data_IF_201595518933
#
_entry.id   IF_201595518933
#
_cell.length_a   1.000
_cell.length_b   1.000
_cell.length_c   1.000
_cell.angle_alpha   90.00
_cell.angle_beta   90.00
_cell.angle_gamma   90.00
#
_symmetry.space_group_name_H-M   'P 1'
#
loop_
_entity.id
_entity.type
_entity.pdbx_description
1 polymer ?
#
# COMPACT_ATOMS: atom_id res chain seq x y z
N UNK A 1 -10.39 6.30 -8.13
CA UNK A 1 -11.61 6.77 -8.27
C UNK A 1 -12.47 5.51 -8.14
N UNK A 2 -13.26 5.30 -7.37
CA UNK A 2 -14.60 3.70 -7.36
C UNK A 2 -14.22 2.76 -8.50
N UNK A 3 -13.99 3.56 -9.77
CA UNK A 3 -13.46 2.74 -10.73
C UNK A 3 -12.36 1.74 -11.24
N UNK A 4 -11.43 2.61 -10.70
CA UNK A 4 -9.86 2.03 -10.56
C UNK A 4 -9.84 1.00 -9.54
N UNK A 5 -10.53 1.04 -8.03
CA UNK A 5 -10.68 -0.14 -7.49
C UNK A 5 -11.51 -0.90 -7.97
N UNK A 6 -12.37 -0.80 -8.32
CA UNK A 6 -12.77 -2.40 -8.93
C UNK A 6 -12.18 -2.75 -9.99
N UNK A 7 -11.39 -1.94 -11.14
CA UNK A 7 -10.54 -2.50 -12.19
C UNK A 7 -9.14 -3.00 -11.49
N UNK A 8 -8.29 -2.68 -10.28
CA UNK A 8 -7.37 -3.47 -8.99
C UNK A 8 -8.23 -4.81 -8.95
N UNK A 9 -9.40 -4.53 -8.61
CA UNK A 9 -9.41 -6.27 -7.44
C UNK A 9 -9.98 -6.87 -8.92
N UNK A 10 -10.37 -6.69 -9.80
CA UNK A 10 -10.74 -7.67 -10.96
C UNK A 10 -9.46 -7.91 -11.49
N UNK A 11 -8.39 -7.21 -11.67
CA UNK A 11 -7.06 -7.87 -12.28
C UNK A 11 -6.69 -8.50 -11.26
N UNK A 12 -6.15 -8.51 -9.98
CA UNK A 12 -6.03 -9.02 -9.15
C UNK A 12 -6.50 -10.77 -8.46
N UNK A 13 -7.49 -10.62 -9.35
CA UNK A 13 -8.22 -12.26 -9.35
C UNK A 13 -7.53 -13.28 -10.25
N UNK A 14 -6.97 -12.38 -10.95
CA UNK A 14 -6.47 -12.67 -12.98
C UNK A 14 -4.85 -12.84 -12.60
N UNK A 15 -4.38 -11.43 -12.03
CA UNK A 15 -2.67 -11.66 -11.85
C UNK A 15 -2.05 -11.72 -10.68
N UNK A 16 -0.99 -12.17 -11.05
CA UNK A 16 0.08 -11.93 -9.48
C UNK A 16 -0.24 -10.11 -8.96
N UNK A 17 -0.01 -9.93 -7.93
CA UNK A 17 0.08 -8.47 -7.35
C UNK A 17 1.36 -7.40 -7.93
N UNK A 18 2.40 -8.18 -8.52
CA UNK A 18 3.42 -7.44 -8.95
C UNK A 18 2.90 -7.13 -10.59
N UNK A 19 2.63 -7.85 -11.05
CA UNK A 19 1.47 -7.91 -12.37
C UNK A 19 0.60 -6.23 -12.73
N UNK A 20 -0.07 -5.98 -11.74
CA UNK A 20 -1.35 -5.22 -11.67
C UNK A 20 -0.78 -3.88 -11.41
N UNK A 21 -1.39 -2.72 -12.34
CA UNK A 21 -0.66 -1.63 -12.46
C UNK A 21 -0.65 -0.79 -11.50
N UNK A 22 0.25 -0.04 -10.78
CA UNK A 22 0.09 1.08 -10.01
C UNK A 22 -0.80 1.99 -10.40
N UNK A 23 -1.03 2.40 -11.58
CA UNK A 23 -1.45 3.79 -11.80
C UNK A 23 -2.67 3.28 -13.24
N UNK A 24 -3.40 4.29 -13.12
CA UNK A 24 -4.72 4.35 -14.54
C UNK A 24 -4.99 5.33 -15.02
N UNK A 25 -4.79 5.54 -15.88
CA UNK A 25 -5.09 6.87 -16.80
C UNK A 25 -6.34 6.78 -17.77
N UNK A 26 -7.80 7.42 -17.13
CA UNK A 26 -8.30 7.74 -17.93
C UNK A 26 -8.60 8.75 -19.15
N UNK A 27 -8.47 8.49 -20.27
CA UNK A 27 -8.85 9.10 -21.40
C UNK A 27 -9.62 8.76 -22.45
N UNK A 28 -10.60 9.81 -23.15
CA UNK A 28 -11.58 10.13 -23.46
C UNK A 28 -11.38 9.58 -24.62
N UNK A 29 -10.43 9.85 -25.62
CA UNK A 29 -9.44 8.76 -26.56
C UNK A 29 -8.11 8.49 -26.41
N UNK A 30 -7.20 7.61 -27.26
CA UNK A 30 -6.46 7.61 -27.39
C UNK A 30 -5.50 8.46 -28.21
N UNK A 31 -4.46 8.92 -28.10
CA UNK A 31 -3.79 10.16 -29.10
C UNK A 31 -3.00 9.11 -30.36
N UNK A 32 -3.61 9.47 -31.43
CA UNK A 32 -3.03 8.66 -32.72
C UNK A 32 -2.16 9.31 -33.04
N UNK A 33 -1.16 8.92 -34.11
CA UNK A 33 0.04 8.86 -35.28
C UNK A 33 -0.69 8.93 -36.37
N UNK A 34 -0.20 9.83 -37.18
CA UNK A 34 -0.66 10.21 -39.18
C UNK A 34 -0.83 8.41 -39.26
N UNK A 35 -0.19 7.75 -39.03
CA UNK A 35 -0.81 6.04 -39.64
C UNK A 35 -1.62 5.35 -38.92
N UNK A 36 -2.51 6.08 -38.18
CA UNK A 36 -3.52 5.18 -37.24
C UNK A 36 -2.77 4.30 -36.07
N UNK A 37 -1.75 4.56 -35.78
CA UNK A 37 -0.98 3.87 -34.31
C UNK A 37 -1.37 4.88 -32.64
N UNK A 38 -1.35 4.03 -32.06
CA UNK A 38 -1.84 4.92 -30.60
C UNK A 38 -0.24 5.33 -30.45
N UNK A 39 0.10 6.72 -30.17
CA UNK A 39 1.02 7.48 -30.09
C UNK A 39 1.45 7.55 -28.25
N UNK A 40 2.37 6.58 -28.02
CA UNK A 40 2.68 6.05 -26.74
C UNK A 40 3.52 7.84 -26.40
N UNK A 41 3.72 8.33 -26.87
CA UNK A 41 4.55 9.82 -26.41
C UNK A 41 3.88 10.64 -26.45
N UNK A 42 2.54 10.88 -27.12
CA UNK A 42 1.60 12.14 -26.61
C UNK A 42 0.54 11.21 -25.52
N UNK A 43 0.90 10.40 -24.75
CA UNK A 43 0.15 9.58 -23.21
C UNK A 43 0.94 10.68 -22.34
N UNK A 44 -0.14 11.24 -21.88
CA UNK A 44 0.02 11.93 -20.25
C UNK A 44 1.16 11.04 -19.51
N UNK A 45 1.90 12.10 -18.95
CA UNK A 45 3.01 11.40 -18.25
C UNK A 45 2.09 10.98 -16.53
N UNK A 46 2.59 10.64 -15.87
CA UNK A 46 1.66 10.06 -14.64
C UNK A 46 2.19 11.24 -13.57
N UNK A 47 3.02 11.67 -13.59
CA UNK A 47 2.82 13.36 -13.30
C UNK A 47 1.89 14.11 -12.77
N UNK A 48 1.41 14.26 -14.53
CA UNK A 48 0.64 15.16 -14.73
C UNK A 48 -0.59 15.02 -14.95
N UNK A 49 -1.05 13.37 -14.15
CA UNK A 49 -2.55 12.91 -13.91
C UNK A 49 -2.66 12.84 -12.59
N UNK A 50 -1.38 12.82 -11.22
CA UNK A 50 -1.17 12.66 -10.17
C UNK A 50 -2.32 14.28 -9.66
N UNK A 51 -2.04 15.23 -10.18
CA UNK A 51 -2.29 16.78 -10.01
C UNK A 51 -4.15 16.60 -10.12
N UNK A 52 -4.63 16.03 -11.13
CA UNK A 52 -6.14 15.90 -11.26
C UNK A 52 -7.03 14.89 -10.00
N UNK A 53 -5.98 14.01 -9.54
CA UNK A 53 -6.35 13.24 -8.20
C UNK A 53 -6.13 14.62 -6.73
N UNK A 54 -6.73 15.59 -5.93
CA UNK A 54 -6.75 16.37 -5.39
C UNK A 54 -7.60 15.69 -4.19
N UNK A 55 -7.77 14.18 -4.29
CA UNK A 55 -8.15 13.33 -3.38
C UNK A 55 -7.50 13.46 -2.15
N UNK A 56 -7.70 14.65 -0.92
CA UNK A 56 -7.22 15.23 0.17
C UNK A 56 -5.60 13.87 0.20
N UNK A 57 -4.90 15.33 -0.20
CA UNK A 57 -3.44 15.68 0.27
C UNK A 57 -3.27 15.72 2.00
N UNK A 58 -3.47 14.85 2.02
CA UNK A 58 -3.25 15.32 4.38
C UNK A 58 -2.16 14.69 4.52
N UNK A 59 -1.34 16.02 5.05
CA UNK A 59 -0.28 16.48 5.42
C UNK A 59 0.25 15.30 6.95
N UNK A 60 1.59 14.95 7.15
CA UNK A 60 1.96 14.34 8.33
C UNK A 60 1.33 15.33 9.53
N UNK A 61 0.51 15.12 10.68
CA UNK A 61 0.25 15.47 11.75
C UNK A 61 1.07 15.71 13.18
N UNK A 62 2.19 14.23 12.98
CA UNK A 62 3.14 13.61 14.19
C UNK A 62 4.39 13.38 13.96
N UNK A 63 5.19 13.35 14.94
CA UNK A 63 6.54 13.11 14.22
C UNK A 63 6.59 12.03 13.43
N UNK A 64 6.16 10.85 13.66
CA UNK A 64 6.55 9.88 13.30
C UNK A 64 6.39 9.51 11.78
N UNK A 65 4.78 10.01 11.65
CA UNK A 65 4.38 10.72 10.41
C UNK A 65 5.66 10.98 9.12
N UNK A 66 6.20 12.37 10.36
CA UNK A 66 6.85 13.55 9.79
C UNK A 66 8.12 12.25 8.97
N UNK A 67 8.62 12.32 9.69
CA UNK A 67 9.80 11.02 9.76
C UNK A 67 9.67 9.90 8.30
N UNK A 68 8.63 9.10 8.45
CA UNK A 68 8.24 8.34 7.54
C UNK A 68 8.32 8.46 6.26
N UNK A 69 7.23 10.02 6.11
CA UNK A 69 7.13 10.77 4.87
C UNK A 69 8.41 10.90 4.16
N UNK A 70 9.52 11.88 5.01
CA UNK A 70 10.65 12.16 4.69
C UNK A 70 11.50 11.18 3.98
N UNK A 71 11.12 10.50 4.41
CA UNK A 71 12.50 8.43 4.01
C UNK A 71 11.29 8.28 2.77
N UNK A 72 10.24 8.28 2.75
CA UNK A 72 9.22 8.09 1.46
C UNK A 72 9.38 9.11 0.05
N UNK A 73 9.80 10.27 0.68
CA UNK A 73 10.39 11.09 -0.24
C UNK A 73 11.20 11.08 -1.01
N UNK A 74 12.43 10.65 -0.13
CA UNK A 74 14.08 10.70 -0.35
C UNK A 74 13.98 9.02 -1.90
N UNK A 75 13.14 8.44 -1.50
CA UNK A 75 13.42 6.79 -1.79
C UNK A 75 12.30 6.97 -2.89
N UNK A 76 11.38 7.54 -3.00
CA UNK A 76 10.30 7.39 -4.05
C UNK A 76 10.75 8.64 -5.22
N UNK A 77 11.76 9.91 -4.76
CA UNK A 77 12.14 10.99 -5.18
C UNK A 77 11.16 12.10 -5.67
N UNK A 78 9.86 12.29 -4.65
CA UNK A 78 8.95 13.09 -5.03
C UNK A 78 9.10 14.35 -4.31
N UNK A 79 8.42 15.27 -3.73
CA UNK A 79 8.77 16.49 -3.56
C UNK A 79 7.58 16.48 -1.94
N UNK A 80 6.71 15.21 -2.61
CA UNK A 80 5.42 15.71 -1.18
C UNK A 80 4.90 14.29 -1.39
N UNK A 81 4.27 13.64 -0.09
CA UNK A 81 3.64 12.45 -0.08
C UNK A 81 2.70 12.63 1.23
N UNK A 82 1.51 12.78 0.94
CA UNK A 82 0.42 12.21 1.78
C UNK A 82 0.00 11.11 2.72
N UNK A 83 -0.41 11.07 3.81
CA UNK A 83 -0.47 10.25 4.82
C UNK A 83 -0.80 9.18 4.62
N UNK A 84 -2.04 9.38 3.23
CA UNK A 84 -2.90 8.09 2.93
C UNK A 84 -2.82 7.38 1.57
N UNK A 85 -1.83 8.10 1.12
CA UNK A 85 -1.41 7.87 -0.20
C UNK A 85 -0.65 6.33 -0.07
N UNK A 86 -0.64 5.41 -1.09
CA UNK A 86 0.01 4.12 -1.44
C UNK A 86 1.10 4.24 -1.19
N UNK A 87 2.28 3.67 -0.87
CA UNK A 87 3.87 3.62 -1.20
C UNK A 87 3.55 3.03 -2.41
N UNK A 88 3.32 1.70 -3.25
CA UNK A 88 2.93 1.20 -4.28
C UNK A 88 2.65 2.14 -5.36
N UNK A 89 1.48 2.73 -5.39
CA UNK A 89 0.37 3.37 -6.07
C UNK A 89 1.55 5.09 -6.59
N UNK A 90 2.32 5.22 -5.54
CA UNK A 90 3.41 6.30 -5.63
C UNK A 90 4.40 6.10 -6.84
N UNK A 91 4.72 4.42 -6.83
CA UNK A 91 5.92 3.92 -7.64
C UNK A 91 7.08 3.60 -7.24
N UNK A 92 6.42 3.15 -5.74
CA UNK A 92 7.38 2.06 -4.92
C UNK A 92 7.38 0.28 -5.60
N UNK A 93 8.58 0.48 -5.25
CA UNK A 93 8.49 -1.57 -6.02
C UNK A 93 9.65 -1.98 -4.79
N UNK A 94 9.69 -3.14 -4.99
CA UNK A 94 10.80 -3.75 -3.62
C UNK A 94 11.64 -3.72 -3.66
N UNK A 95 12.49 -3.05 -4.80
CA UNK A 95 13.89 -2.60 -4.51
C UNK A 95 14.07 -1.21 -3.26
N UNK A 96 12.53 -0.36 -3.69
CA UNK A 96 12.53 0.61 -2.74
C UNK A 96 11.84 0.69 -1.53
N UNK A 97 11.38 -0.58 -1.50
CA UNK A 97 10.92 -0.92 -0.47
C UNK A 97 12.10 -1.36 0.59
N UNK A 98 13.14 -2.07 0.31
CA UNK A 98 14.35 -2.56 0.76
C UNK A 98 15.05 -1.23 1.29
N UNK A 99 15.38 -0.38 0.31
CA UNK A 99 16.07 1.11 0.67
C UNK A 99 15.05 1.63 1.53
N UNK A 100 14.11 1.98 1.30
CA UNK A 100 13.29 2.50 2.77
C UNK A 100 13.34 2.00 4.22
N UNK A 101 12.78 0.56 3.91
CA UNK A 101 13.02 -0.20 5.39
C UNK A 101 14.79 0.05 5.97
N UNK A 102 16.01 0.03 4.81
CA UNK A 102 16.91 0.49 5.47
C UNK A 102 16.77 1.82 6.51
N UNK A 103 16.54 2.92 5.28
CA UNK A 103 16.72 4.01 5.88
C UNK A 103 15.82 4.68 7.45
N UNK A 104 14.10 3.64 6.88
CA UNK A 104 13.18 3.81 8.20
C UNK A 104 14.21 3.53 9.26
N UNK A 105 15.13 2.39 9.26
CA UNK A 105 15.56 1.23 11.00
C UNK A 105 17.00 2.33 10.90
N UNK A 106 17.26 3.49 10.66
CA UNK A 106 18.44 4.06 10.59
C UNK A 106 17.95 5.04 11.52
N UNK A 107 17.17 5.99 11.08
CA UNK A 107 16.20 7.41 11.58
C UNK A 107 14.76 7.01 12.96
N UNK A 108 14.37 5.92 12.64
CA UNK A 108 13.29 5.55 13.50
C UNK A 108 13.92 4.25 14.74
N UNK A 109 13.53 4.44 16.24
CA UNK A 109 13.59 3.79 17.29
C UNK A 109 13.21 2.47 17.59
N UNK A 110 12.04 2.07 16.78
CA UNK A 110 10.89 1.39 16.40
C UNK A 110 11.89 0.36 15.61
N UNK A 111 11.49 -0.70 15.88
CA UNK A 111 11.89 -2.19 15.14
C UNK A 111 10.69 -2.68 13.97
N UNK A 112 11.39 -2.28 12.97
CA UNK A 112 10.17 -2.34 11.61
C UNK A 112 11.20 -3.85 10.80
N UNK A 113 9.93 -4.52 10.51
CA UNK A 113 10.61 -5.55 9.64
C UNK A 113 10.47 -5.30 8.01
N UNK A 114 10.83 -5.71 7.10
CA UNK A 114 10.54 -6.12 5.71
C UNK A 114 9.00 -6.22 5.46
N UNK A 115 8.23 -6.87 6.31
CA UNK A 115 6.56 -7.37 5.93
C UNK A 115 5.96 -6.29 6.15
N UNK A 116 5.86 -5.34 7.44
CA UNK A 116 5.31 -4.33 8.01
C UNK A 116 5.40 -3.39 6.40
N UNK A 117 6.30 -2.78 5.97
CA UNK A 117 5.88 -2.29 4.94
C UNK A 117 4.96 -2.91 3.65
N UNK A 118 5.26 -4.02 3.45
CA UNK A 118 3.98 -4.43 2.92
C UNK A 118 2.60 -4.41 3.19
N UNK A 119 2.29 -4.60 4.80
CA UNK A 119 1.02 -4.97 5.43
C UNK A 119 0.79 -3.57 5.76
N UNK A 120 1.04 -2.20 5.88
CA UNK A 120 0.62 -1.01 5.97
C UNK A 120 1.36 -0.33 4.78
N UNK A 121 1.12 -0.29 3.32
CA UNK A 121 2.11 0.71 2.43
C UNK A 121 1.41 2.23 2.89
N UNK A 122 0.62 2.55 3.95
CA UNK A 122 0.30 3.80 3.86
C UNK A 122 1.30 4.27 5.21
N UNK A 123 1.32 6.25 4.97
CA UNK A 123 2.27 6.52 6.06
C UNK A 123 1.32 6.35 7.71
N UNK A 124 0.20 6.77 7.67
CA UNK A 124 -0.58 6.80 8.41
C UNK A 124 -0.80 5.09 9.10
N UNK A 125 -1.46 4.31 8.28
CA UNK A 125 -1.26 2.93 8.58
C UNK A 125 0.29 2.47 9.37
N UNK A 126 1.41 2.68 8.78
CA UNK A 126 2.51 2.49 9.07
C UNK A 126 2.86 3.23 10.11
N UNK A 127 2.82 4.51 10.83
CA UNK A 127 2.79 5.40 12.05
C UNK A 127 2.24 4.92 12.80
N UNK A 128 0.77 4.21 12.82
CA UNK A 128 -0.34 3.77 13.99
C UNK A 128 0.41 2.42 14.31
N UNK A 129 0.59 1.81 12.93
CA UNK A 129 1.40 -0.08 13.56
C UNK A 129 2.86 0.80 14.42
N UNK A 130 3.51 1.25 14.05
CA UNK A 130 4.87 1.27 15.29
C UNK A 130 4.53 2.13 16.54
N UNK A 131 3.47 3.23 16.53
CA UNK A 131 2.98 3.83 17.24
C UNK A 131 2.07 3.38 18.63
N UNK A 132 1.66 2.28 17.97
CA UNK A 132 0.97 1.27 19.52
C UNK A 132 2.20 -0.34 19.65
N UNK A 133 3.24 0.33 19.47
CA UNK A 133 3.80 -1.04 19.88
C UNK A 133 4.42 -1.99 19.06
N UNK A 134 4.10 -2.09 17.84
CA UNK A 134 4.28 -2.98 16.81
C UNK A 134 4.30 -4.74 16.93
N UNK A 135 4.60 -4.80 17.70
CA UNK A 135 4.81 -6.21 17.63
C UNK A 135 3.69 -6.81 18.70
N UNK A 136 3.43 -6.36 19.88
CA UNK A 136 2.34 -6.45 21.00
C UNK A 136 0.77 -6.75 20.01
N UNK A 137 0.62 -6.17 19.43
CA UNK A 137 -1.00 -5.84 18.75
C UNK A 137 -0.59 -6.59 17.84
N UNK A 138 0.10 -7.62 17.26
CA UNK A 138 0.11 -8.11 15.97
C UNK A 138 0.18 -9.67 16.66
N UNK A 139 0.82 -9.84 17.94
CA UNK A 139 1.03 -10.90 18.32
C UNK A 139 -0.06 -11.44 19.66
N UNK A 140 -1.13 -10.03 19.95
CA UNK A 140 -2.53 -10.04 20.34
C UNK A 140 -3.71 -10.77 19.25
N UNK A 141 -3.54 -9.98 17.97
CA UNK A 141 -4.73 -10.53 17.19
C UNK A 141 -3.98 -11.74 16.43
N UNK A 142 -3.40 -12.54 16.34
CA UNK A 142 -2.70 -13.66 16.12
C UNK A 142 -3.10 -14.60 17.20
N UNK A 143 -2.71 -14.47 18.38
CA UNK A 143 -3.24 -15.51 19.72
C UNK A 143 -4.75 -15.42 19.92
N UNK A 144 -5.94 -14.21 19.75
CA UNK A 144 -7.11 -14.05 19.20
C UNK A 144 -7.86 -15.02 17.99
N UNK A 145 -7.08 -14.76 17.23
CA UNK A 145 -7.31 -15.26 15.70
C UNK A 145 -7.06 -17.13 15.91
N UNK A 146 -5.50 -17.55 16.80
CA UNK A 146 -5.40 -18.87 16.64
C UNK A 146 -6.66 -19.08 18.29
N UNK A 147 -6.91 -18.97 19.07
CA UNK A 147 -8.29 -19.18 20.40
C UNK A 147 -9.27 -19.53 19.22
N UNK A 148 -9.92 -18.57 18.61
CA UNK A 148 -10.96 -18.27 17.57
C UNK A 148 -11.38 -19.75 17.04
N UNK A 149 -9.90 -20.25 15.94
CA UNK A 149 -9.70 -21.56 15.39
C UNK A 149 -10.27 -22.35 16.43
N UNK A 150 -9.40 -22.73 17.33
CA UNK A 150 -9.25 -24.08 18.23
C UNK A 150 -10.86 -24.28 18.51
N UNK A 151 -11.72 -22.98 19.18
CA UNK A 151 -12.90 -22.86 19.55
C UNK A 151 -13.92 -23.67 18.60
N UNK A 152 -13.65 -23.10 17.61
CA UNK A 152 -14.50 -23.55 16.28
C UNK A 152 -14.21 -25.12 15.92
N UNK A 153 -12.85 -25.35 16.36
CA UNK A 153 -12.25 -27.26 15.78
C UNK A 153 -12.89 -27.57 17.07
N UNK A 154 -13.17 -27.39 18.29
CA UNK A 154 -13.63 -28.22 19.54
C UNK A 154 -15.21 -28.29 19.15
N UNK A 155 -15.88 -26.89 18.54
CA UNK A 155 -17.18 -26.97 18.37
C UNK A 155 -17.83 -27.99 17.41
N UNK A 156 -16.78 -27.94 16.52
CA UNK A 156 -17.45 -28.94 15.31
C UNK A 156 -16.97 -30.76 16.12
N UNK A 157 -15.97 -31.63 16.86
CA UNK A 157 -15.75 -32.14 17.28
C UNK A 157 -16.74 -32.89 18.16
N UNK A 158 -17.77 -32.11 18.78
CA UNK A 158 -18.68 -31.87 20.03
C UNK A 158 -20.12 -32.49 18.98
N UNK A 159 -20.13 -31.98 18.00
CA UNK A 159 -21.34 -31.95 17.35
C UNK A 159 -21.66 -33.63 16.34
N UNK A 160 -20.57 -34.37 16.58
CA UNK A 160 -20.31 -35.32 15.56
C UNK A 160 -20.34 -36.32 16.88
N UNK A 161 -20.23 -36.47 17.91
CA UNK A 161 -20.34 -37.66 19.06
C UNK A 161 -22.01 -37.75 19.30
N UNK A 162 -23.01 -37.26 18.57
CA UNK A 162 -24.38 -37.54 19.03
C UNK A 162 -25.42 -37.49 17.68
N UNK A 163 -25.08 -38.57 17.41
CA UNK A 163 -25.41 -39.33 16.21
C UNK A 163 -25.91 -41.15 16.39
#
# INVERSE_FOLDING_TARGET
SVEDDSLRTALRENLPDFMVPSLFVELDRFPMTPNGKIDRKALPAPDQVRGRAEAEFKAPENELEQLISDVWKAVLYLESVGTNENFFDLGGHSLLVVQAHRKLREVCEHKISLTDLYRFPTIAGLADFLGTGGDAAVQAKQSQDRGAKRRAAMGRRRNRGRG
#
